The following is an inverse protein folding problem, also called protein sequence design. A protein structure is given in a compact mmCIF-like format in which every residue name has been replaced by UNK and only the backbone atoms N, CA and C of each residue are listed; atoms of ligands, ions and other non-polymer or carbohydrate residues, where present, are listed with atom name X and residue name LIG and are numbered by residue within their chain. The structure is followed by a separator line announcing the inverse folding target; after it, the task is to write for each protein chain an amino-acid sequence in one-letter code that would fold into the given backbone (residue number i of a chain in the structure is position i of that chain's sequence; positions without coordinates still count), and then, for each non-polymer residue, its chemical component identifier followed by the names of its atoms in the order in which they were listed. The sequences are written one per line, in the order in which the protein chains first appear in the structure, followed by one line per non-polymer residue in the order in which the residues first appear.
data_IF_118600155452
#
_entry.id   IF_118600155452
#
_cell.length_a   1.000
_cell.length_b   1.000
_cell.length_c   1.000
_cell.angle_alpha   90.00
_cell.angle_beta   90.00
_cell.angle_gamma   90.00
#
_symmetry.space_group_name_H-M   'P 1'
#
loop_
_entity.id
_entity.type
_entity.pdbx_description
1 polymer ?
#
# COMPACT_ATOMS: atom_id res chain seq x y z
N UNK A 1 33.21 17.19 -16.65
CA UNK A 1 31.48 16.73 -17.23
C UNK A 1 31.45 15.71 -16.82
N UNK A 2 31.70 13.90 -17.30
CA UNK A 2 31.73 12.82 -16.60
C UNK A 2 31.77 12.67 -15.30
N UNK A 3 32.80 13.29 -14.42
CA UNK A 3 33.14 12.93 -13.21
C UNK A 3 31.95 13.09 -12.38
N UNK A 4 31.05 14.38 -12.73
CA UNK A 4 29.70 14.83 -11.98
C UNK A 4 28.61 13.48 -11.67
N UNK A 5 28.74 12.31 -12.38
CA UNK A 5 27.72 11.27 -12.87
C UNK A 5 27.66 10.05 -11.48
N UNK A 6 29.28 10.23 -10.74
CA UNK A 6 29.47 9.25 -10.45
C UNK A 6 29.00 9.05 -9.06
N UNK A 7 28.28 9.95 -8.07
CA UNK A 7 27.42 9.99 -7.09
C UNK A 7 26.00 9.52 -8.00
N UNK A 8 25.77 9.28 -9.33
CA UNK A 8 23.91 8.45 -9.40
C UNK A 8 24.64 7.19 -9.88
N UNK A 9 25.59 6.93 -9.86
CA UNK A 9 26.29 5.39 -10.40
C UNK A 9 26.32 4.59 -9.22
N UNK A 10 26.91 5.68 -8.44
CA UNK A 10 27.12 4.82 -6.86
C UNK A 10 26.01 4.51 -5.84
N UNK A 11 24.84 5.79 -6.44
CA UNK A 11 23.45 5.62 -5.63
C UNK A 11 22.66 4.11 -6.23
N UNK A 12 22.86 4.10 -7.17
CA UNK A 12 22.03 3.06 -8.22
C UNK A 12 22.93 1.65 -7.93
N UNK A 13 23.63 1.41 -7.65
CA UNK A 13 25.04 0.28 -6.95
C UNK A 13 24.32 0.31 -5.57
N UNK A 14 24.46 0.88 -4.87
CA UNK A 14 23.32 1.28 -3.51
C UNK A 14 22.23 0.30 -3.13
N UNK A 15 21.40 0.90 -4.40
CA UNK A 15 20.25 0.44 -4.15
C UNK A 15 19.98 -0.86 -5.11
N UNK A 16 20.71 -1.17 -5.97
CA UNK A 16 19.82 -2.99 -6.26
C UNK A 16 20.95 -3.81 -5.11
N UNK A 17 22.15 -3.70 -4.43
CA UNK A 17 22.11 -4.50 -3.49
C UNK A 17 21.45 -3.96 -1.72
N UNK A 18 21.17 -3.05 -1.39
CA UNK A 18 20.85 -2.70 -0.46
C UNK A 18 19.32 -3.21 -0.42
N UNK A 19 18.14 -2.40 -1.38
CA UNK A 19 17.22 -2.09 -1.07
C UNK A 19 16.46 -3.81 -2.32
N UNK A 20 17.01 -3.72 -3.09
CA UNK A 20 16.43 -4.91 -4.36
C UNK A 20 16.92 -6.70 -3.90
N UNK A 21 18.25 -6.36 -2.55
CA UNK A 21 18.93 -7.88 -2.12
C UNK A 21 19.54 -8.58 -3.37
N UNK A 22 20.26 -7.97 -4.05
CA UNK A 22 21.17 -8.98 -5.24
C UNK A 22 21.75 -10.03 -4.37
N UNK A 23 22.13 -9.23 -3.20
CA UNK A 23 22.93 -10.37 -2.37
C UNK A 23 22.77 -11.35 -1.52
N UNK A 24 21.26 -11.61 -1.85
CA UNK A 24 20.47 -12.38 -0.55
C UNK A 24 20.03 -13.90 -1.62
N UNK A 25 20.02 -13.50 -2.99
CA UNK A 25 19.66 -15.10 -3.71
C UNK A 25 21.25 -16.24 -3.48
N UNK A 26 20.77 -17.46 -2.96
CA UNK A 26 22.52 -18.12 -2.31
C UNK A 26 21.69 -19.55 -3.37
N UNK A 27 22.90 -19.56 -4.36
CA UNK A 27 22.93 -21.08 -4.90
C UNK A 27 24.20 -21.48 -5.61
N UNK A 28 24.50 -22.78 -5.64
CA UNK A 28 26.02 -23.31 -6.41
C UNK A 28 25.75 -23.44 -7.38
N UNK A 29 24.64 -23.09 -8.04
CA UNK A 29 24.68 -23.73 -9.15
C UNK A 29 24.99 -22.26 -10.54
N UNK A 30 25.92 -22.11 -11.04
CA UNK A 30 26.26 -20.94 -12.04
C UNK A 30 25.07 -20.51 -12.51
N UNK A 31 23.97 -21.25 -13.59
CA UNK A 31 23.33 -20.83 -14.28
C UNK A 31 21.79 -19.90 -13.62
N UNK A 32 21.61 -20.51 -12.30
CA UNK A 32 20.53 -19.95 -11.49
C UNK A 32 20.98 -18.43 -10.98
N UNK A 33 22.29 -18.13 -10.29
CA UNK A 33 23.22 -17.03 -10.15
C UNK A 33 22.69 -16.12 -11.60
N UNK A 34 23.51 -16.31 -12.36
CA UNK A 34 23.50 -15.75 -13.34
C UNK A 34 21.78 -15.25 -14.22
N UNK A 35 20.95 -16.21 -14.25
CA UNK A 35 19.31 -15.84 -14.05
C UNK A 35 19.43 -14.93 -13.11
N UNK A 36 19.09 -15.10 -11.80
CA UNK A 36 18.89 -14.26 -10.74
C UNK A 36 19.37 -12.74 -10.81
N UNK A 37 20.68 -12.66 -11.46
CA UNK A 37 21.23 -11.71 -11.79
C UNK A 37 20.81 -10.65 -12.79
N UNK A 38 20.47 -11.55 -14.09
CA UNK A 38 19.96 -10.60 -14.96
C UNK A 38 18.65 -10.52 -14.99
N UNK A 39 17.05 -11.02 -14.59
CA UNK A 39 16.01 -10.76 -14.07
C UNK A 39 15.73 -9.88 -13.55
N UNK A 40 17.13 -9.77 -12.56
CA UNK A 40 16.32 -8.67 -11.14
C UNK A 40 17.26 -7.27 -12.00
N UNK A 41 18.16 -7.51 -12.78
CA UNK A 41 18.63 -5.89 -13.64
C UNK A 41 17.79 -5.47 -14.68
N UNK A 42 16.98 -6.29 -14.75
CA UNK A 42 16.34 -6.00 -16.00
C UNK A 42 14.74 -5.19 -15.14
N UNK A 43 14.40 -6.20 -13.79
CA UNK A 43 13.47 -5.39 -13.19
C UNK A 43 13.69 -4.04 -12.50
N UNK A 44 15.03 -3.93 -12.17
CA UNK A 44 15.49 -2.97 -11.92
C UNK A 44 15.39 -1.77 -13.03
N UNK A 45 15.62 -2.17 -14.37
CA UNK A 45 15.22 -0.99 -15.92
C UNK A 45 14.30 -0.68 -15.89
N UNK A 46 13.05 -1.58 -15.39
CA UNK A 46 11.55 -1.73 -15.30
C UNK A 46 11.09 -0.12 -14.58
N UNK A 47 12.31 -0.90 -12.93
CA UNK A 47 11.04 0.34 -12.21
C UNK A 47 11.93 1.24 -12.51
N UNK A 48 13.19 1.74 -13.17
CA UNK A 48 13.81 2.79 -13.31
C UNK A 48 12.62 3.83 -14.45
N UNK A 49 12.16 3.00 -15.52
CA UNK A 49 11.13 3.57 -16.30
C UNK A 49 10.31 4.10 -15.88
N UNK A 50 10.00 3.09 -15.08
CA UNK A 50 8.13 3.66 -14.46
C UNK A 50 8.16 5.03 -13.70
N UNK A 51 9.39 4.96 -13.20
CA UNK A 51 9.47 6.62 -12.03
C UNK A 51 9.35 7.54 -13.44
N UNK A 52 9.80 7.22 -14.44
CA UNK A 52 9.43 8.51 -15.02
C UNK A 52 8.22 8.69 -15.54
N UNK A 53 7.79 7.85 -15.75
CA UNK A 53 6.57 7.56 -16.45
C UNK A 53 5.17 8.42 -16.03
N UNK A 54 4.67 9.21 -16.54
CA UNK A 54 3.28 10.11 -15.19
C UNK A 54 2.72 9.33 -13.95
N UNK A 55 2.28 8.02 -14.34
CA UNK A 55 2.13 7.14 -13.30
C UNK A 55 3.07 7.10 -11.99
N UNK A 56 3.90 6.95 -12.74
CA UNK A 56 5.15 7.02 -11.65
C UNK A 56 5.71 7.81 -10.54
N UNK A 57 5.59 9.12 -11.39
CA UNK A 57 6.04 10.38 -10.76
C UNK A 57 5.04 10.62 -9.48
N UNK A 58 3.98 10.11 -9.50
CA UNK A 58 2.72 10.16 -8.39
C UNK A 58 3.37 9.64 -7.10
N UNK A 59 4.82 8.80 -7.23
CA UNK A 59 5.29 8.08 -6.08
C UNK A 59 6.61 9.02 -5.91
N UNK A 60 6.98 9.92 -6.51
CA UNK A 60 8.05 10.44 -6.14
C UNK A 60 8.38 11.01 -5.03
N UNK A 61 9.53 10.40 -4.32
CA UNK A 61 9.79 11.39 -3.26
C UNK A 61 9.11 10.12 -1.45
N UNK A 62 8.23 9.45 -2.53
CA UNK A 62 7.00 8.01 -1.10
C UNK A 62 8.53 6.67 -1.41
N UNK A 63 8.47 6.38 -0.03
CA UNK A 63 9.01 5.15 0.40
C UNK A 63 8.08 4.03 0.38
N UNK A 64 8.08 3.05 -0.52
CA UNK A 64 7.15 1.57 0.18
C UNK A 64 6.79 1.53 1.87
N UNK A 65 7.55 1.54 2.72
CA UNK A 65 7.03 1.66 4.14
C UNK A 65 6.32 2.69 4.10
N UNK A 66 6.50 4.46 3.96
CA UNK A 66 5.84 5.38 4.16
C UNK A 66 4.74 5.09 3.42
N UNK A 67 4.35 4.39 2.08
CA UNK A 67 3.35 4.49 1.22
C UNK A 67 2.03 2.84 2.35
N UNK A 68 2.51 2.60 2.38
CA UNK A 68 2.52 0.97 4.07
C UNK A 68 2.15 2.28 4.87
N UNK A 69 2.70 2.21 5.74
CA UNK A 69 2.51 2.97 6.94
C UNK A 69 0.86 3.78 6.59
N UNK A 70 0.99 4.34 5.83
CA UNK A 70 -0.35 5.54 5.21
C UNK A 70 -1.58 4.92 4.79
N UNK A 71 -1.15 3.58 4.39
CA UNK A 71 -2.24 2.84 3.50
C UNK A 71 -3.45 1.87 4.70
N UNK A 72 -4.23 2.62 4.55
CA UNK A 72 -5.42 2.37 5.02
C UNK A 72 -6.00 1.39 4.85
N UNK A 73 -6.09 0.14 4.75
CA UNK A 73 -7.20 -0.64 4.42
C UNK A 73 -8.24 0.23 4.44
N UNK A 74 -9.45 -0.09 3.05
CA UNK A 74 -10.35 -0.08 2.74
C UNK A 74 -11.12 -1.44 3.28
N UNK A 75 -10.50 -1.64 5.03
CA UNK A 75 -11.40 -2.59 5.43
C UNK A 75 -13.22 -2.44 5.21
N UNK A 76 -13.46 -3.46 5.28
CA UNK A 76 -15.34 -3.60 5.32
C UNK A 76 -16.01 -2.44 6.07
N UNK A 77 -16.19 -1.67 5.83
CA UNK A 77 -16.80 -0.08 7.06
C UNK A 77 -17.69 -1.01 8.04
N UNK A 78 -17.29 -0.92 9.32
CA UNK A 78 -18.74 -1.57 10.10
C UNK A 78 -18.98 -0.15 10.98
N UNK A 79 -20.21 -0.65 11.23
CA UNK A 79 -20.80 0.67 12.39
C UNK A 79 -21.07 0.30 13.27
N UNK A 80 -20.18 0.82 14.22
CA UNK A 80 -20.25 0.04 16.25
C UNK A 80 -21.35 1.61 16.65
N UNK A 81 -22.26 0.96 17.01
CA UNK A 81 -23.62 1.54 17.66
C UNK A 81 -23.34 1.39 19.32
N UNK A 82 -23.05 2.44 20.16
CA UNK A 82 -23.30 2.53 21.73
C UNK A 82 -24.57 2.97 22.20
N UNK A 83 -24.81 2.01 23.66
CA UNK A 83 -26.16 2.39 24.15
C UNK A 83 -25.84 2.41 25.73
N UNK A 84 -25.72 3.24 25.95
CA UNK A 84 -25.33 3.01 27.43
C UNK A 84 -24.20 2.22 28.01
N UNK A 85 -24.10 1.02 28.41
CA UNK A 85 -23.33 -0.37 28.59
C UNK A 85 -23.48 -1.34 27.42
N UNK A 86 -24.17 -1.38 26.64
CA UNK A 86 -24.33 -2.26 25.72
C UNK A 86 -23.70 -1.60 24.47
N UNK A 87 -23.20 -2.45 23.11
CA UNK A 87 -22.68 -2.12 21.86
C UNK A 87 -22.95 -3.54 21.21
N UNK A 88 -23.17 -2.62 19.30
CA UNK A 88 -23.34 -3.60 18.54
C UNK A 88 -22.40 -3.58 17.28
N UNK A 89 -21.93 -4.25 16.74
CA UNK A 89 -20.81 -4.09 15.66
C UNK A 89 -22.12 -4.50 14.37
N UNK A 90 -22.03 -3.81 13.06
CA UNK A 90 -23.03 -4.12 12.28
C UNK A 90 -22.39 -4.04 10.92
N UNK A 91 -22.08 -4.79 10.19
CA UNK A 91 -21.78 -4.80 8.58
C UNK A 91 -22.66 -3.56 8.51
N UNK A 92 -22.33 -3.02 6.81
CA UNK A 92 -23.30 -1.81 6.61
C UNK A 92 -24.81 -2.52 5.99
N UNK A 93 -25.00 -3.70 5.23
CA UNK A 93 -26.16 -4.54 5.27
C UNK A 93 -27.30 -4.68 6.24
N UNK A 94 -26.05 -4.98 7.59
CA UNK A 94 -27.02 -5.10 8.60
C UNK A 94 -27.64 -4.16 9.20
N UNK A 95 -26.83 -3.05 9.07
CA UNK A 95 -27.37 -1.36 9.71
C UNK A 95 -28.11 -0.84 9.15
N UNK A 96 -28.62 -1.11 7.50
CA UNK A 96 -29.50 -1.12 6.86
C UNK A 96 -30.78 -1.79 7.23
N UNK A 97 -30.34 -2.96 7.39
CA UNK A 97 -32.10 -3.60 7.71
C UNK A 97 -32.26 -3.22 9.43
N UNK A 98 -31.20 -2.97 10.37
CA UNK A 98 -31.80 -2.33 11.53
C UNK A 98 -32.32 -0.88 11.34
N UNK A 99 -31.75 -0.22 10.54
CA UNK A 99 -32.43 1.12 10.20
C UNK A 99 -33.94 1.00 9.87
N UNK A 100 -33.90 -0.17 9.07
CA UNK A 100 -35.49 -0.09 8.22
C UNK A 100 -36.59 -0.89 9.65
N UNK A 101 -35.58 -1.57 10.16
CA UNK A 101 -36.78 -1.82 11.36
C UNK A 101 -36.76 -1.19 12.43
N UNK A 102 -36.63 -0.27 12.34
CA UNK A 102 -36.60 0.91 14.03
C UNK A 102 -38.05 1.91 13.19
N UNK A 103 -38.30 2.04 14.40
CA UNK A 103 -39.35 3.47 14.47
C UNK A 103 -38.71 5.05 14.18
N UNK A 104 -39.62 5.72 14.05
CA UNK A 104 -39.54 6.98 13.12
C UNK A 104 -38.56 8.17 14.30
N UNK A 105 -38.70 7.85 15.54
CA UNK A 105 -37.98 8.57 16.71
C UNK A 105 -36.64 7.95 16.65
N UNK A 106 -36.14 6.76 16.30
CA UNK A 106 -34.83 6.32 16.56
C UNK A 106 -34.14 6.56 15.42
N UNK A 107 -34.78 6.09 14.12
CA UNK A 107 -34.41 6.47 12.97
C UNK A 107 -33.75 8.23 12.70
N UNK A 108 -34.16 9.11 13.30
CA UNK A 108 -33.43 10.76 13.58
C UNK A 108 -32.21 10.70 14.23
N UNK A 109 -32.36 9.26 15.48
CA UNK A 109 -30.61 9.80 15.80
C UNK A 109 -29.36 8.82 14.86
N UNK A 110 -30.06 7.85 13.90
CA UNK A 110 -29.62 7.00 12.88
C UNK A 110 -28.96 7.74 11.55
N UNK A 111 -29.54 8.76 11.32
CA UNK A 111 -29.79 9.67 9.99
C UNK A 111 -28.39 10.58 9.71
N UNK A 112 -27.62 10.75 10.93
CA UNK A 112 -26.15 11.28 11.11
C UNK A 112 -25.16 10.58 10.80
N UNK A 113 -25.35 9.16 11.02
CA UNK A 113 -24.36 7.35 10.92
C UNK A 113 -24.58 7.37 9.47
N UNK A 114 -25.50 7.22 9.25
CA UNK A 114 -25.90 7.07 7.83
C UNK A 114 -25.14 7.80 7.27
N UNK A 115 -25.22 9.03 7.30
CA UNK A 115 -24.51 10.14 6.14
C UNK A 115 -23.19 10.27 6.33
N UNK A 116 -22.36 9.77 7.34
CA UNK A 116 -20.68 9.35 7.22
C UNK A 116 -20.61 8.03 6.62
N UNK A 117 -21.81 7.19 6.45
CA UNK A 117 -21.39 5.88 6.09
C UNK A 117 -21.05 5.66 4.32
#
# INVERSE_FOLDING_TARGET
MTYELRPEIEEDYRQIKDYWRLEDFKSTKYNFIAFHIVMLLIGYLYFQLYKEAEEGYKYAGKSLPVAMKKYTKEGPKFVIIYSGQYFGIFGFLEFIQLYASCGIEVKQYLDPILAKV
#
